data_IF_148683821636
#
_entry.id   IF_148683821636
#
_cell.length_a   1.000
_cell.length_b   1.000
_cell.length_c   1.000
_cell.angle_alpha   90.00
_cell.angle_beta   90.00
_cell.angle_gamma   90.00
#
_symmetry.space_group_name_H-M   'P 1'
#
loop_
_entity.id
_entity.type
_entity.pdbx_description
1 polymer ?
#
# COMPACT_ATOMS: atom_id res chain seq x y z
N UNK A 1 14.14 3.07 8.62
CA UNK A 1 12.85 3.21 9.11
C UNK A 1 11.58 2.60 9.00
N UNK A 2 11.51 2.03 8.21
CA UNK A 2 10.12 0.99 8.29
C UNK A 2 10.47 -0.62 8.91
N UNK A 3 12.03 -1.10 9.36
CA UNK A 3 12.25 -1.86 9.75
C UNK A 3 12.10 -1.69 11.51
N UNK A 4 12.19 -0.58 11.92
CA UNK A 4 12.18 -0.73 13.62
C UNK A 4 10.23 -0.86 13.66
N UNK A 5 9.40 -0.02 13.14
CA UNK A 5 8.08 0.42 13.75
C UNK A 5 7.56 -1.73 12.82
N UNK A 6 7.83 -2.49 12.31
CA UNK A 6 7.55 -3.53 11.94
C UNK A 6 8.12 -4.91 13.20
N UNK A 7 9.10 -4.37 13.53
CA UNK A 7 9.66 -4.90 14.91
C UNK A 7 8.70 -4.38 16.20
N UNK A 8 8.67 -3.53 16.49
CA UNK A 8 7.80 -2.86 17.57
C UNK A 8 6.43 -3.57 17.43
N UNK A 9 5.69 -3.52 16.18
CA UNK A 9 4.73 -3.97 15.88
C UNK A 9 4.50 -5.76 16.26
N UNK A 10 5.56 -6.64 15.75
CA UNK A 10 5.91 -7.63 16.07
C UNK A 10 5.35 -8.07 17.22
N UNK A 11 6.65 -7.59 18.19
CA UNK A 11 6.26 -8.02 19.69
C UNK A 11 4.54 -7.59 20.85
N UNK A 12 4.32 -6.42 20.08
CA UNK A 12 3.22 -6.92 20.57
C UNK A 12 1.95 -7.93 20.07
N UNK A 13 2.44 -7.85 18.92
CA UNK A 13 1.26 -8.85 18.37
C UNK A 13 2.02 -10.51 18.30
N UNK A 14 2.76 -10.38 18.66
CA UNK A 14 3.83 -11.80 18.56
C UNK A 14 2.33 -13.25 18.56
N UNK A 15 1.92 -13.02 19.62
CA UNK A 15 0.72 -14.10 19.52
C UNK A 15 -0.24 -14.35 18.02
N UNK A 16 -0.01 -13.37 17.10
CA UNK A 16 -1.11 -13.18 16.43
C UNK A 16 -0.82 -12.83 14.91
N UNK A 17 0.55 -12.76 14.98
CA UNK A 17 1.47 -12.76 13.65
C UNK A 17 0.94 -13.10 12.30
N UNK A 18 0.47 -14.50 12.50
CA UNK A 18 -0.04 -15.81 11.84
C UNK A 18 -1.52 -15.39 11.31
N UNK A 19 -2.53 -14.39 11.90
CA UNK A 19 -3.27 -14.35 11.95
C UNK A 19 -4.19 -13.33 11.52
N UNK A 20 -3.59 -11.85 11.61
CA UNK A 20 -3.60 -10.37 11.27
C UNK A 20 -3.05 -10.02 9.97
N UNK A 21 -3.97 -9.98 9.11
CA UNK A 21 -3.21 -9.05 7.89
C UNK A 21 -4.30 -7.73 7.45
N UNK A 22 -3.80 -7.18 6.17
CA UNK A 22 -4.20 -5.96 5.96
C UNK A 22 -5.86 -6.21 5.46
N UNK A 23 -6.31 -7.55 5.67
CA UNK A 23 -8.27 -7.33 4.84
C UNK A 23 -9.03 -7.87 6.51
N UNK A 24 -7.86 -8.35 7.92
CA UNK A 24 -8.92 -8.34 8.78
C UNK A 24 -8.70 -7.65 9.71
N UNK A 25 -7.55 -7.01 9.62
CA UNK A 25 -6.96 -6.19 10.76
C UNK A 25 -8.03 -5.18 11.62
N UNK A 26 -9.00 -4.56 10.96
CA UNK A 26 -10.01 -3.72 11.61
C UNK A 26 -10.77 -4.57 12.40
N UNK A 27 -11.07 -5.21 11.76
CA UNK A 27 -12.27 -6.61 12.61
C UNK A 27 -11.65 -7.32 13.10
N UNK A 28 -10.61 -7.77 13.60
CA UNK A 28 -9.83 -8.50 13.85
C UNK A 28 -9.98 -8.51 15.80
N UNK A 29 -11.13 -8.70 16.42
CA UNK A 29 -11.41 -8.34 17.67
C UNK A 29 -10.61 -9.25 19.11
N UNK A 30 -9.50 -10.40 18.86
CA UNK A 30 -8.66 -11.23 19.56
C UNK A 30 -7.88 -10.67 19.72
N UNK A 31 -7.44 -9.81 19.18
CA UNK A 31 -6.42 -8.63 19.71
C UNK A 31 -6.84 -6.89 20.28
N UNK A 32 -8.06 -7.07 20.65
CA UNK A 32 -7.85 -5.93 20.74
C UNK A 32 -7.03 -5.00 22.00
N UNK A 33 -6.54 -5.96 22.80
CA UNK A 33 -5.70 -5.49 24.05
C UNK A 33 -4.58 -5.42 23.57
N UNK A 34 -3.92 -5.80 22.91
CA UNK A 34 -2.17 -5.52 22.33
C UNK A 34 -2.51 -4.28 21.03
N UNK A 35 -3.89 -4.21 20.70
CA UNK A 35 -4.42 -3.05 19.87
C UNK A 35 -4.22 -1.81 20.27
N UNK A 36 -4.79 -1.86 21.82
CA UNK A 36 -5.01 -0.79 22.87
C UNK A 36 -3.40 -0.30 23.49
N UNK A 37 -2.83 -1.51 23.91
CA UNK A 37 -1.36 -1.71 24.29
C UNK A 37 -0.48 -0.95 23.37
N UNK A 38 -0.60 -1.55 22.34
CA UNK A 38 0.75 -0.59 21.47
C UNK A 38 0.20 0.43 20.78
N UNK A 39 -1.09 1.47 20.94
CA UNK A 39 -1.55 2.43 20.68
C UNK A 39 -0.93 3.28 21.72
N UNK A 40 -1.28 3.03 23.25
CA UNK A 40 -0.38 3.60 24.35
C UNK A 40 1.29 4.09 24.14
N UNK A 41 1.44 2.81 23.67
CA UNK A 41 3.05 2.85 23.65
C UNK A 41 3.17 3.87 22.59
N UNK A 42 2.89 3.72 21.59
CA UNK A 42 2.85 4.95 20.64
C UNK A 42 2.52 6.50 20.87
N UNK A 43 1.52 6.23 22.23
CA UNK A 43 1.18 8.03 22.32
C UNK A 43 2.06 8.59 23.26
N UNK A 44 3.02 7.53 23.89
CA UNK A 44 3.94 8.10 24.89
C UNK A 44 5.15 8.73 23.96
N UNK A 45 5.36 7.42 22.62
CA UNK A 45 6.67 7.87 21.83
C UNK A 45 6.28 9.26 21.20
N UNK A 46 5.19 9.51 20.95
CA UNK A 46 4.99 10.42 19.68
C UNK A 46 4.60 11.89 20.98
N UNK A 47 4.07 11.48 21.91
CA UNK A 47 4.50 13.01 22.96
C UNK A 47 5.63 13.34 23.18
N UNK A 48 6.84 12.50 23.26
CA UNK A 48 8.06 12.85 23.81
C UNK A 48 8.47 13.50 22.44
N UNK A 49 8.30 12.82 21.29
CA UNK A 49 9.00 13.17 20.14
C UNK A 49 8.28 14.36 19.57
N UNK A 50 7.04 14.67 19.93
CA UNK A 50 6.42 16.52 19.69
C UNK A 50 6.75 17.20 20.75
N UNK A 51 7.21 17.26 22.09
CA UNK A 51 7.96 18.13 23.20
C UNK A 51 9.58 17.97 22.07
N UNK A 52 10.10 16.80 21.87
CA UNK A 52 11.64 17.23 21.61
C UNK A 52 11.88 17.64 20.00
N UNK A 53 11.30 17.55 19.18
CA UNK A 53 11.87 17.88 17.78
C UNK A 53 10.67 18.43 17.00
N UNK A 54 9.30 19.02 18.10
CA UNK A 54 8.68 19.56 17.25
C UNK A 54 7.55 18.69 16.35
N UNK A 55 7.51 17.32 16.55
CA UNK A 55 6.97 16.70 15.40
C UNK A 55 5.24 17.12 15.10
N UNK A 56 5.03 17.70 13.69
CA UNK A 56 4.07 17.99 13.30
C UNK A 56 3.11 17.12 12.52
N UNK A 57 3.81 16.12 11.89
CA UNK A 57 3.12 15.48 10.87
C UNK A 57 3.95 14.19 10.87
N UNK A 58 3.56 13.13 9.92
CA UNK A 58 3.82 11.76 9.72
C UNK A 58 3.23 11.44 8.47
N UNK A 59 4.05 11.32 7.46
CA UNK A 59 4.16 10.37 6.20
C UNK A 59 4.08 9.12 6.40
N UNK A 60 2.83 8.66 5.42
CA UNK A 60 2.93 7.36 5.05
C UNK A 60 3.00 7.13 3.61
N UNK A 61 2.68 6.03 2.81
CA UNK A 61 2.65 6.07 1.24
C UNK A 61 1.40 4.96 1.06
N UNK A 62 0.39 4.46 1.87
CA UNK A 62 -1.04 3.49 1.72
C UNK A 62 -1.70 3.75 2.80
N UNK A 63 -3.03 4.16 2.21
CA UNK A 63 -4.21 3.86 3.32
C UNK A 63 -4.33 2.47 4.36
N UNK A 64 -3.98 1.19 3.66
CA UNK A 64 -4.04 -0.22 3.70
C UNK A 64 -3.35 -0.56 5.00
N UNK A 65 -1.72 -0.05 4.81
CA UNK A 65 -0.64 -0.67 6.12
C UNK A 65 -1.24 -1.06 7.23
N UNK A 66 -2.16 -1.93 7.69
CA UNK A 66 -2.36 -2.10 9.20
C UNK A 66 -1.55 -2.34 10.26
N UNK A 67 -0.22 -2.42 9.90
CA UNK A 67 0.94 -2.29 11.30
C UNK A 67 0.66 -0.97 11.43
N UNK A 68 0.48 0.36 10.10
CA UNK A 68 0.37 1.96 10.78
C UNK A 68 -0.80 2.08 11.24
N UNK A 69 -1.97 0.90 11.32
CA UNK A 69 -2.99 1.65 11.98
C UNK A 69 -3.35 1.73 13.20
N UNK A 70 -2.59 1.49 14.07
CA UNK A 70 -2.51 2.35 15.55
C UNK A 70 -2.15 3.61 15.62
N UNK A 71 -0.76 3.83 14.86
CA UNK A 71 -0.30 4.78 14.20
C UNK A 71 -1.25 6.23 13.82
N UNK A 72 -1.68 6.11 13.54
CA UNK A 72 -2.80 6.81 12.48
C UNK A 72 -4.25 7.49 13.81
N UNK A 73 -4.20 6.42 14.37
CA UNK A 73 -5.12 6.64 16.02
C UNK A 73 -4.14 7.57 17.08
N UNK A 74 -2.95 7.32 16.99
CA UNK A 74 -1.91 7.99 17.80
C UNK A 74 -1.82 9.17 17.55
N UNK A 75 -1.46 9.30 16.33
CA UNK A 75 -1.45 10.70 15.56
C UNK A 75 -2.88 11.79 15.92
N UNK A 76 -3.60 11.06 15.80
CA UNK A 76 -5.19 11.95 15.93
C UNK A 76 -5.44 12.30 17.39
N UNK A 77 -4.75 11.17 18.11
CA UNK A 77 -5.32 11.76 19.70
C UNK A 77 -4.26 12.44 20.21
N UNK A 78 -3.34 12.72 19.60
CA UNK A 78 -2.06 14.05 19.95
C UNK A 78 -2.20 15.13 19.09
N UNK A 79 -3.36 14.94 17.99
CA UNK A 79 -3.33 16.19 17.02
C UNK A 79 -1.84 16.41 16.28
N UNK A 80 -1.82 15.29 15.55
CA UNK A 80 -0.33 15.06 14.56
C UNK A 80 -0.99 14.63 13.65
N UNK A 81 -0.81 15.67 12.45
CA UNK A 81 -1.42 15.35 11.05
C UNK A 81 -0.84 13.93 10.38
N UNK A 82 -1.64 13.13 9.94
CA UNK A 82 -1.00 11.71 9.35
C UNK A 82 -1.51 12.13 7.74
N UNK A 83 -0.65 12.12 7.32
CA UNK A 83 -0.51 11.88 5.76
C UNK A 83 -0.36 11.41 4.97
N UNK A 84 -0.81 10.86 4.12
CA UNK A 84 -0.60 9.52 2.97
C UNK A 84 -0.66 9.84 1.70
N UNK A 85 0.49 9.56 1.15
CA UNK A 85 0.82 9.84 -0.49
C UNK A 85 0.45 8.10 -0.75
N UNK A 86 -0.86 7.69 -1.19
CA UNK A 86 -1.40 6.72 -1.86
C UNK A 86 -0.46 6.08 -3.30
N UNK A 87 0.38 5.29 -2.74
CA UNK A 87 1.36 5.02 -4.26
C UNK A 87 1.06 4.01 -4.85
N UNK A 88 -0.08 3.30 -4.18
CA UNK A 88 -0.90 2.33 -4.73
C UNK A 88 -2.33 2.37 -5.65
N UNK A 89 -2.68 3.00 -5.94
CA UNK A 89 -3.81 4.03 -6.59
C UNK A 89 -4.16 3.50 -8.05
N UNK A 90 -3.45 2.58 -8.31
CA UNK A 90 -3.85 2.38 -9.74
C UNK A 90 -4.71 1.03 -9.19
N UNK A 91 -5.91 1.79 -9.87
CA UNK A 91 -7.88 0.93 -9.54
C UNK A 91 -8.03 1.38 -11.02
N UNK A 92 -8.29 -0.07 -11.73
CA UNK A 92 -8.87 0.14 -13.04
C UNK A 92 -10.48 -0.83 -13.29
N UNK A 93 -11.21 -0.45 -14.03
CA UNK A 93 -12.10 -1.32 -14.44
C UNK A 93 -13.39 -1.61 -13.91
N UNK A 94 -14.24 -2.43 -14.57
CA UNK A 94 -15.28 -2.85 -14.21
C UNK A 94 -15.44 -3.45 -12.46
N UNK A 95 -14.36 -4.01 -11.82
CA UNK A 95 -14.67 -4.68 -10.66
C UNK A 95 -15.15 -3.31 -9.64
N UNK A 96 -15.40 -1.94 -9.28
CA UNK A 96 -15.56 -1.33 -8.61
C UNK A 96 -16.59 -1.94 -7.31
N UNK A 97 -17.41 -2.15 -7.83
CA UNK A 97 -18.31 -2.60 -6.76
C UNK A 97 -18.13 -3.69 -5.74
N UNK A 98 -17.48 -4.87 -6.58
CA UNK A 98 -16.41 -5.73 -5.35
C UNK A 98 -15.68 -5.12 -4.47
N UNK A 99 -14.24 -4.15 -4.89
CA UNK A 99 -13.88 -3.75 -4.29
C UNK A 99 -14.61 -2.66 -3.03
N UNK A 100 -15.40 -1.84 -3.42
CA UNK A 100 -16.16 -1.12 -2.16
C UNK A 100 -16.95 -2.07 -1.17
N UNK A 101 -17.24 -3.04 -1.73
CA UNK A 101 -18.22 -3.94 -0.62
C UNK A 101 -17.09 -4.60 -0.02
N UNK A 102 -15.55 -5.06 -0.65
CA UNK A 102 -14.75 -5.61 0.28
C UNK A 102 -14.51 -4.64 1.32
N UNK A 103 -14.08 -3.57 0.79
CA UNK A 103 -13.62 -2.50 1.63
C UNK A 103 -14.43 -2.13 2.61
N UNK A 104 -15.84 -2.27 2.11
CA UNK A 104 -16.51 -1.57 3.58
C UNK A 104 -17.03 -2.97 4.30
N UNK A 105 -16.84 -4.14 4.11
CA UNK A 105 -16.68 -4.93 5.09
C UNK A 105 -15.50 -5.26 6.06
N UNK A 106 -14.33 -5.07 5.34
CA UNK A 106 -13.00 -5.11 5.92
C UNK A 106 -11.98 -4.11 6.76
N UNK A 107 -12.71 -3.14 6.54
CA UNK A 107 -12.07 -2.01 6.59
C UNK A 107 -12.83 -0.56 7.10
N UNK A 108 -12.30 -0.29 8.41
CA UNK A 108 -13.12 0.82 9.08
C UNK A 108 -12.45 2.35 8.64
N UNK A 109 -13.51 3.21 8.83
CA UNK A 109 -13.03 5.03 8.61
C UNK A 109 -11.53 5.30 9.53
N UNK A 110 -10.40 5.73 8.71
CA UNK A 110 -8.98 6.23 9.32
C UNK A 110 -8.84 7.62 8.82
N UNK A 111 -8.80 7.76 10.53
CA UNK A 111 -8.66 8.84 10.77
C UNK A 111 -7.11 9.86 9.96
N UNK A 112 -7.26 9.84 8.99
CA UNK A 112 -6.00 10.03 7.84
C UNK A 112 -6.47 11.77 7.36
N UNK A 113 -5.55 12.73 7.90
CA UNK A 113 -5.52 14.47 7.66
C UNK A 113 -5.53 14.88 6.37
N UNK A 114 -4.97 13.53 5.83
CA UNK A 114 -4.49 13.80 4.12
C UNK A 114 -3.99 12.76 3.41
N UNK A 115 -4.81 12.69 2.52
CA UNK A 115 -4.41 11.48 1.49
C UNK A 115 -4.24 11.86 0.10
N UNK A 116 -3.24 11.94 -0.82
CA UNK A 116 -3.05 12.30 -2.33
C UNK A 116 -2.86 10.63 -3.02
N UNK A 117 -4.04 10.98 -3.81
CA UNK A 117 -4.32 9.66 -4.81
C UNK A 117 -4.21 10.08 -6.28
N UNK A 118 -3.44 8.99 -7.25
CA UNK A 118 -3.01 9.26 -8.65
C UNK A 118 -4.07 10.01 -9.48
N UNK A 119 -5.53 9.27 -9.09
CA UNK A 119 -6.78 9.72 -10.30
C UNK A 119 -8.13 9.79 -9.22
N UNK A 120 -9.02 10.43 -9.98
CA UNK A 120 -10.42 10.54 -9.31
C UNK A 120 -10.78 9.58 -9.22
N UNK A 121 -10.81 8.80 -9.53
CA UNK A 121 -11.59 7.57 -9.62
C UNK A 121 -10.93 6.75 -8.02
N UNK A 122 -10.00 6.28 -7.87
CA UNK A 122 -9.69 6.16 -6.62
C UNK A 122 -10.10 7.09 -5.78
N UNK A 123 -9.90 8.14 -6.04
CA UNK A 123 -10.45 8.95 -5.08
C UNK A 123 -11.94 8.50 -4.61
N UNK A 124 -12.82 8.37 -5.89
CA UNK A 124 -14.68 8.44 -5.35
C UNK A 124 -14.33 7.03 -4.60
N UNK A 125 -13.90 5.79 -5.33
CA UNK A 125 -13.40 4.25 -4.58
C UNK A 125 -13.57 4.57 -2.80
N UNK A 126 -12.64 5.65 -2.65
CA UNK A 126 -12.33 6.00 -1.08
C UNK A 126 -12.58 6.48 -0.28
N UNK A 127 -14.14 7.24 -0.99
CA UNK A 127 -15.26 8.18 -0.58
C UNK A 127 -16.12 6.74 -0.47
N UNK A 128 -16.70 6.37 -1.37
CA UNK A 128 -17.60 5.61 -1.81
C UNK A 128 -17.88 4.43 -0.42
N UNK A 129 -16.65 3.71 0.15
CA UNK A 129 -16.17 3.00 0.73
C UNK A 129 -16.17 3.29 2.07
N UNK A 130 -16.54 4.69 2.51
CA UNK A 130 -16.12 5.45 3.61
C UNK A 130 -14.88 5.23 4.29
N UNK A 131 -13.85 5.25 3.94
CA UNK A 131 -12.67 5.25 4.26
C UNK A 131 -11.78 6.39 4.99
N UNK A 132 -12.02 7.41 4.39
CA UNK A 132 -11.65 8.85 4.25
C UNK A 132 -12.29 9.83 4.37
N UNK A 133 -12.72 10.77 4.68
CA UNK A 133 -13.21 12.02 4.60
C UNK A 133 -13.01 13.04 3.00
N UNK A 134 -13.88 12.83 1.81
CA UNK A 134 -13.36 13.43 0.80
C UNK A 134 -12.79 15.15 0.90
N UNK A 135 -13.19 15.82 1.72
CA UNK A 135 -12.50 16.85 1.80
C UNK A 135 -11.23 16.62 2.23
N UNK A 136 -10.34 15.79 3.02
CA UNK A 136 -9.21 15.26 3.03
C UNK A 136 -8.55 14.49 1.53
N UNK A 137 -9.13 14.41 0.70
CA UNK A 137 -8.40 13.73 -0.08
C UNK A 137 -8.59 14.59 -1.45
N UNK A 138 -7.02 14.76 -2.04
CA UNK A 138 -6.67 15.41 -3.31
C UNK A 138 -6.05 14.25 -4.34
N UNK A 139 -6.40 14.75 -5.55
CA UNK A 139 -5.92 14.03 -7.10
C UNK A 139 -4.11 14.86 -6.97
N UNK A 140 -3.72 14.17 -7.14
CA UNK A 140 -2.05 14.73 -7.29
C UNK A 140 -1.63 14.17 -8.48
N UNK A 141 -2.30 13.14 -9.52
CA UNK A 141 -1.42 12.33 -10.04
C UNK A 141 -0.57 11.81 -10.04
N UNK A 142 0.43 11.15 -10.88
CA UNK A 142 1.67 10.42 -10.41
C UNK A 142 3.07 10.75 -10.56
N UNK A 143 3.64 11.27 -9.16
CA UNK A 143 4.72 11.99 -9.08
C UNK A 143 5.71 11.01 -9.73
N UNK A 144 6.15 10.20 -9.41
CA UNK A 144 6.84 9.18 -10.37
C UNK A 144 7.15 9.29 -11.16
N UNK A 145 6.12 9.76 -12.40
CA UNK A 145 5.90 10.12 -14.23
C UNK A 145 6.31 11.38 -14.36
N UNK A 146 6.71 12.42 -13.76
CA UNK A 146 6.89 13.41 -13.80
C UNK A 146 8.08 13.82 -14.87
N UNK A 147 9.49 12.85 -14.22
CA UNK A 147 10.65 12.86 -15.18
C UNK A 147 10.63 12.53 -15.84
N UNK A 148 9.78 11.43 -16.75
CA UNK A 148 9.17 10.55 -18.19
C UNK A 148 8.78 11.68 -19.02
N UNK A 149 7.91 12.84 -18.52
CA UNK A 149 7.67 14.37 -18.97
C UNK A 149 8.71 15.63 -19.64
N UNK A 150 9.75 15.11 -18.57
CA UNK A 150 10.53 16.08 -18.65
C UNK A 150 11.87 15.73 -19.42
N UNK A 151 11.84 14.30 -19.63
CA UNK A 151 13.04 13.86 -20.76
C UNK A 151 12.61 14.74 -21.82
N UNK A 152 13.58 14.75 -22.94
CA UNK A 152 13.65 15.21 -23.80
C UNK A 152 13.84 14.14 -25.06
N UNK A 153 13.45 14.46 -25.44
CA UNK A 153 12.76 13.35 -26.59
C UNK A 153 14.06 12.95 -27.91
N UNK A 154 14.38 11.98 -27.64
CA UNK A 154 15.20 11.72 -28.17
C UNK A 154 14.91 10.55 -29.31
N UNK A 155 14.86 11.52 -30.26
CA UNK A 155 14.38 11.31 -31.90
C UNK A 155 14.89 10.35 -32.53
N UNK A 156 15.78 9.57 -32.27
CA UNK A 156 16.70 8.71 -33.37
C UNK A 156 16.74 7.26 -32.76
N UNK A 157 15.80 6.72 -31.79
CA UNK A 157 16.63 5.76 -31.09
C UNK A 157 15.53 4.51 -31.35
N UNK A 158 15.92 3.26 -32.11
CA UNK A 158 14.89 2.01 -32.60
C UNK A 158 15.58 1.09 -30.70
N UNK A 159 14.94 1.65 -30.02
CA UNK A 159 15.42 0.61 -28.61
C UNK A 159 14.06 0.24 -27.93
N UNK A 160 13.53 -0.74 -27.93
CA UNK A 160 12.45 -1.51 -27.73
C UNK A 160 12.64 -1.80 -26.09
N UNK A 161 12.53 -0.95 -25.08
CA UNK A 161 12.69 -1.08 -23.41
C UNK A 161 11.77 -2.36 -23.33
N UNK A 162 11.92 -3.65 -22.73
CA UNK A 162 10.89 -4.60 -22.09
C UNK A 162 11.18 -4.31 -20.67
N UNK A 163 10.00 -3.85 -20.02
CA UNK A 163 10.40 -4.39 -18.38
C UNK A 163 9.50 -5.15 -17.99
N UNK A 164 10.37 -5.97 -17.55
CA UNK A 164 10.31 -7.55 -17.25
C UNK A 164 10.14 -7.49 -15.89
N UNK A 165 8.87 -7.96 -15.35
CA UNK A 165 8.67 -8.32 -13.76
C UNK A 165 9.70 -9.98 -13.31
N UNK A 166 10.66 -9.01 -12.36
CA UNK A 166 11.46 -10.47 -11.93
C UNK A 166 10.59 -11.73 -11.24
N UNK A 167 10.72 -12.56 -11.67
CA UNK A 167 10.03 -14.03 -11.76
C UNK A 167 9.41 -13.98 -10.23
N UNK A 168 10.53 -13.82 -9.32
CA UNK A 168 9.81 -13.94 -7.83
C UNK A 168 9.92 -12.63 -7.23
N UNK A 169 9.11 -11.63 -8.05
CA UNK A 169 8.59 -10.08 -7.48
C UNK A 169 7.16 -10.12 -6.62
N UNK A 170 7.76 -9.61 -5.32
CA UNK A 170 5.85 -9.74 -4.49
C UNK A 170 5.61 -10.76 -4.29
N UNK A 171 5.92 -11.86 -4.34
CA UNK A 171 5.19 -13.42 -4.56
C UNK A 171 5.56 -14.59 -3.26
N UNK A 172 7.31 -13.65 -2.24
CA UNK A 172 7.14 -14.59 -1.45
C UNK A 172 6.73 -14.14 -0.22
N UNK A 173 5.67 -12.99 0.05
CA UNK A 173 4.89 -12.67 1.27
C UNK A 173 3.48 -13.12 1.34
N UNK A 174 2.99 -13.64 0.31
CA UNK A 174 1.58 -14.21 0.37
C UNK A 174 1.79 -15.22 1.20
N UNK A 175 1.02 -15.79 1.84
CA UNK A 175 1.22 -17.29 2.99
C UNK A 175 1.34 -18.64 1.35
N UNK A 176 2.06 -19.73 1.70
CA UNK A 176 1.82 -20.76 1.02
C UNK A 176 0.52 -20.98 0.61
N UNK A 177 -0.30 -21.16 1.86
CA UNK A 177 -1.77 -21.48 1.10
C UNK A 177 -2.62 -20.68 0.48
N UNK A 178 -2.34 -19.26 -0.25
CA UNK A 178 -3.15 -18.18 -0.79
C UNK A 178 -2.20 -18.86 -2.49
N UNK A 179 -0.61 -18.87 -2.46
CA UNK A 179 -0.17 -19.46 -3.39
C UNK A 179 -0.54 -20.43 -4.14
N UNK A 180 -0.63 -21.58 -3.68
CA UNK A 180 -0.97 -22.85 -3.60
C UNK A 180 -2.51 -23.28 -4.05
N UNK A 181 -3.95 -22.20 -3.23
CA UNK A 181 -4.86 -22.20 -3.43
C UNK A 181 -5.37 -21.27 -5.03
N UNK A 182 -4.40 -20.33 -5.79
CA UNK A 182 -4.82 -19.00 -6.56
C UNK A 182 -3.45 -19.12 -7.55
N UNK A 183 -2.91 -20.13 -7.26
CA UNK A 183 -1.34 -19.43 -8.59
C UNK A 183 -0.68 -21.20 -8.27
N UNK A 184 -1.65 -22.28 -8.28
CA UNK A 184 -1.21 -23.49 -8.67
C UNK A 184 -1.37 -24.12 -10.70
N UNK A 185 -2.15 -23.17 -10.78
CA UNK A 185 -2.26 -22.93 -12.67
C UNK A 185 -1.18 -22.66 -13.30
N UNK A 186 -0.64 -21.42 -12.91
CA UNK A 186 0.57 -20.39 -13.69
C UNK A 186 2.06 -20.54 -12.57
N UNK A 187 2.24 -21.32 -13.65
CA UNK A 187 4.06 -21.32 -13.88
C UNK A 187 4.95 -20.21 -14.55
N UNK A 188 4.53 -19.43 -13.33
CA UNK A 188 5.61 -17.71 -13.38
C UNK A 188 6.91 -17.83 -14.50
N UNK A 189 7.65 -18.98 -13.74
CA UNK A 189 8.73 -18.91 -14.51
C UNK A 189 8.79 -19.19 -15.78
N UNK A 190 8.15 -20.55 -16.00
CA UNK A 190 7.75 -20.24 -17.85
C UNK A 190 7.31 -19.30 -18.38
N UNK A 191 6.47 -18.68 -17.59
CA UNK A 191 5.34 -17.63 -18.50
C UNK A 191 6.59 -16.48 -18.75
N UNK A 192 7.53 -16.21 -17.70
CA UNK A 192 8.49 -15.09 -18.21
C UNK A 192 9.63 -15.29 -18.67
N UNK A 193 9.99 -16.93 -18.60
CA UNK A 193 10.99 -17.32 -19.80
C UNK A 193 10.33 -17.31 -21.61
N UNK A 194 9.01 -17.93 -21.47
CA UNK A 194 8.39 -17.66 -22.75
C UNK A 194 8.12 -16.68 -23.20
N UNK A 195 7.89 -15.34 -22.67
CA UNK A 195 7.61 -14.04 -22.45
C UNK A 195 9.09 -13.28 -23.23
N UNK A 196 10.26 -13.50 -22.23
CA UNK A 196 11.38 -13.03 -22.82
C UNK A 196 11.77 -13.31 -23.87
N UNK A 197 11.51 -14.99 -24.63
CA UNK A 197 12.11 -15.58 -25.91
C UNK A 197 10.97 -14.67 -26.92
N UNK A 198 9.88 -14.64 -26.53
CA UNK A 198 9.21 -14.22 -27.83
C UNK A 198 9.51 -11.98 -27.67
N UNK A 199 10.08 -11.24 -26.88
CA UNK A 199 10.56 -10.47 -27.34
C UNK A 199 12.05 -10.01 -27.49
N UNK A 200 12.48 -11.44 -27.92
CA UNK A 200 13.73 -11.55 -28.34
C UNK A 200 13.65 -12.23 -29.60
N UNK A 201 12.91 -12.75 -30.10
CA UNK A 201 12.55 -13.05 -31.31
C UNK A 201 12.00 -11.93 -32.42
N UNK A 202 10.89 -10.83 -31.83
CA UNK A 202 10.73 -9.78 -32.48
C UNK A 202 11.47 -9.05 -32.26
N UNK A 203 12.63 -8.65 -31.99
CA UNK A 203 13.72 -7.78 -31.57
C UNK A 203 14.63 -8.34 -32.57
N UNK A 204 14.87 -9.42 -33.37
CA UNK A 204 15.67 -10.26 -34.14
C UNK A 204 14.92 -9.74 -35.37
N UNK A 205 13.69 -10.21 -35.62
CA UNK A 205 13.05 -10.04 -36.88
C UNK A 205 12.87 -8.50 -37.28
N UNK A 206 13.05 -7.68 -36.25
CA UNK A 206 12.98 -6.04 -36.87
C UNK A 206 14.40 -5.58 -36.61
N UNK A 207 15.17 -5.91 -37.19
CA UNK A 207 16.77 -5.62 -37.46
C UNK A 207 16.48 -5.63 -38.31
#
# INVERSE_FOLDING_TARGET
QRRYLGTIFNHFFINYLNDINESNYDCFTRANTEKKNYRHFLNLVFNNLKKRIKLRSIISFNIFYFRERELQFAARDLNIKFVVHHKESIHWGQKNKSNIIHWKKYFNFKPISKVSVYNQYTKDLIVEANLVKKENIEVVGMPRTDDYFNLKKYNNKKHVLFLMIEKYASLPYYSNQWYENNFQKFDWKKLSLKVTKIVIDAAKKNK
#
